data_IF_143682419385
#
_entry.id   IF_143682419385
#
_cell.length_a   1.000
_cell.length_b   1.000
_cell.length_c   1.000
_cell.angle_alpha   90.00
_cell.angle_beta   90.00
_cell.angle_gamma   90.00
#
_symmetry.space_group_name_H-M   'P 1'
#
loop_
_entity.id
_entity.type
_entity.pdbx_description
1 polymer ?
#
# COMPACT_ATOMS: atom_id res chain seq x y z
N UNK A 1 -10.55 14.02 7.46
CA UNK A 1 -9.77 12.48 7.43
C UNK A 1 -10.19 11.94 6.05
N UNK A 2 -8.82 11.59 5.24
CA UNK A 2 -9.24 10.76 4.15
C UNK A 2 -8.75 9.64 3.95
N UNK A 3 -9.60 8.26 3.37
CA UNK A 3 -9.09 6.90 3.79
C UNK A 3 -7.95 6.81 2.61
N UNK A 4 -7.24 6.23 2.92
CA UNK A 4 -5.72 6.08 2.36
C UNK A 4 -6.11 4.58 1.50
N UNK A 5 -6.02 3.38 2.38
CA UNK A 5 -6.05 1.94 1.80
C UNK A 5 -6.47 1.37 2.88
N UNK A 6 -7.16 0.79 2.84
CA UNK A 6 -7.98 -0.68 3.18
C UNK A 6 -10.09 -0.91 3.11
N UNK A 7 -10.12 -2.04 3.99
CA UNK A 7 -9.73 -2.66 5.00
C UNK A 7 -9.25 -3.89 3.85
N UNK A 8 -8.36 -4.59 4.84
CA UNK A 8 -7.71 -5.39 4.08
C UNK A 8 -6.84 -6.46 5.19
N UNK A 9 -6.15 -7.49 4.70
CA UNK A 9 -5.16 -8.22 5.54
C UNK A 9 -3.67 -8.25 4.81
N UNK A 10 -2.44 -7.93 5.43
CA UNK A 10 -1.41 -7.90 5.44
C UNK A 10 -0.92 -9.38 4.34
N UNK A 11 -0.04 -9.91 3.89
CA UNK A 11 0.89 -11.11 3.27
C UNK A 11 1.68 -11.36 4.33
N UNK A 12 2.35 -9.85 5.03
CA UNK A 12 3.31 -10.27 5.94
C UNK A 12 2.62 -9.44 7.12
N UNK A 13 3.31 -10.77 8.03
CA UNK A 13 2.46 -10.70 9.61
C UNK A 13 0.79 -10.70 9.91
N UNK A 14 0.36 -11.03 8.46
CA UNK A 14 -1.45 -11.13 8.85
C UNK A 14 -2.54 -10.28 9.47
N UNK A 15 -1.49 -9.12 9.78
CA UNK A 15 -2.51 -8.02 10.63
C UNK A 15 -3.57 -8.02 9.49
N UNK A 16 -4.83 -7.32 9.65
CA UNK A 16 -6.03 -6.49 9.53
C UNK A 16 -5.38 -5.03 9.34
N UNK A 17 -5.47 -4.47 8.25
CA UNK A 17 -5.11 -2.72 8.40
C UNK A 17 -6.26 -2.10 7.45
N UNK A 18 -6.23 -0.51 8.07
CA UNK A 18 -6.55 0.72 7.50
C UNK A 18 -6.36 1.99 7.50
N UNK A 19 -5.95 2.31 6.69
CA UNK A 19 -4.83 3.62 6.81
C UNK A 19 -5.86 4.49 6.08
N UNK A 20 -5.68 6.20 7.21
CA UNK A 20 -5.96 6.79 7.00
C UNK A 20 -4.97 8.38 7.16
N UNK A 21 -5.54 9.36 6.33
CA UNK A 21 -4.67 10.29 6.08
C UNK A 21 -5.52 11.42 7.02
N UNK A 22 -4.67 12.22 7.81
CA UNK A 22 -5.30 13.13 9.04
C UNK A 22 -5.36 14.42 8.15
N UNK A 23 -5.69 15.67 8.39
CA UNK A 23 -5.72 16.81 7.52
C UNK A 23 -4.78 17.35 7.24
N UNK A 24 -3.55 17.27 8.24
CA UNK A 24 -2.39 16.98 7.76
C UNK A 24 -1.36 16.42 6.50
N UNK A 25 -1.97 15.59 5.91
CA UNK A 25 -1.76 14.25 5.02
C UNK A 25 -0.74 13.34 5.78
N UNK A 26 -0.72 13.26 7.12
CA UNK A 26 0.05 12.10 7.71
C UNK A 26 -0.92 11.05 7.85
N UNK A 27 0.04 9.88 7.20
CA UNK A 27 -0.95 8.72 7.44
C UNK A 27 -1.10 8.06 8.79
N UNK A 28 -1.68 7.04 9.35
CA UNK A 28 -2.30 6.60 10.70
C UNK A 28 -2.84 5.01 10.05
N UNK A 29 -2.18 4.46 10.33
CA UNK A 29 -2.93 3.02 10.64
C UNK A 29 -3.68 2.33 11.49
N UNK A 30 -4.81 1.88 11.24
CA UNK A 30 -5.65 1.11 12.10
C UNK A 30 -5.34 -0.31 12.01
N UNK A 31 -4.37 -1.36 12.94
CA UNK A 31 -4.32 -2.57 12.67
C UNK A 31 -5.32 -3.55 13.71
N UNK A 32 -4.76 -4.86 13.75
CA UNK A 32 -5.13 -5.86 14.52
C UNK A 32 -5.16 -7.10 14.35
N UNK A 33 -5.42 -8.00 15.59
CA UNK A 33 -5.12 -9.37 14.18
C UNK A 33 -3.81 -9.82 13.89
N UNK A 34 -2.72 -9.24 14.44
CA UNK A 34 -1.30 -9.95 13.76
C UNK A 34 -0.27 -11.03 14.24
N UNK A 35 -0.05 -11.73 13.66
CA UNK A 35 1.12 -12.54 13.81
C UNK A 35 1.57 -12.72 15.25
N UNK A 36 1.60 -13.49 16.50
CA UNK A 36 2.34 -13.59 17.86
C UNK A 36 3.61 -14.38 17.30
N UNK A 37 4.67 -13.84 17.20
CA UNK A 37 6.03 -14.66 17.00
C UNK A 37 6.47 -14.61 18.19
N UNK A 38 7.41 -15.68 18.34
CA UNK A 38 8.70 -15.61 19.23
C UNK A 38 9.80 -15.98 18.69
N UNK A 39 10.84 -16.12 19.97
CA UNK A 39 12.31 -16.61 19.06
C UNK A 39 12.25 -18.33 18.59
N UNK A 40 11.17 -19.04 18.89
CA UNK A 40 11.20 -20.26 18.05
C UNK A 40 10.91 -20.32 16.58
N UNK A 41 10.35 -18.75 16.29
CA UNK A 41 9.54 -18.87 15.03
C UNK A 41 11.22 -18.55 14.21
N UNK A 42 11.35 -18.88 13.20
CA UNK A 42 12.29 -18.47 12.23
C UNK A 42 11.98 -17.96 11.47
N UNK A 43 12.95 -16.82 10.99
CA UNK A 43 13.10 -15.49 10.49
C UNK A 43 12.92 -15.73 8.89
N UNK A 44 11.75 -14.88 7.95
CA UNK A 44 11.13 -15.26 7.24
C UNK A 44 12.15 -13.93 6.06
N UNK A 45 12.75 -14.27 5.23
CA UNK A 45 13.31 -13.94 3.94
C UNK A 45 12.27 -13.43 2.87
N UNK A 46 11.98 -12.11 3.29
CA UNK A 46 10.65 -11.50 1.59
C UNK A 46 11.61 -10.34 1.16
N UNK A 47 10.73 -10.28 -0.05
CA UNK A 47 11.29 -8.84 -0.80
C UNK A 47 10.20 -8.07 -0.94
N UNK A 48 10.81 -7.13 -1.69
CA UNK A 48 9.85 -5.70 -1.17
C UNK A 48 9.06 -5.65 -1.73
N UNK A 49 8.22 -6.44 -2.65
CA UNK A 49 6.62 -6.77 -3.30
C UNK A 49 5.82 -7.25 -2.55
N UNK A 50 6.07 -8.27 -1.13
CA UNK A 50 5.49 -9.23 -0.67
C UNK A 50 5.11 -7.58 0.58
N UNK A 51 5.86 -6.47 0.83
CA UNK A 51 5.41 -5.50 1.60
C UNK A 51 3.51 -5.08 1.04
N UNK A 52 3.84 -4.72 -0.19
CA UNK A 52 2.76 -4.24 -1.09
C UNK A 52 1.20 -5.39 -1.28
N UNK A 53 1.95 -6.37 -0.81
CA UNK A 53 0.62 -7.45 -1.01
C UNK A 53 -0.32 -7.74 -0.18
N UNK A 54 -1.68 -8.24 0.08
CA UNK A 54 -2.46 -8.28 0.61
C UNK A 54 -3.08 -9.81 0.28
N UNK A 55 -3.79 -10.60 1.47
CA UNK A 55 -4.12 -11.91 1.96
C UNK A 55 -5.50 -11.56 0.67
N UNK A 56 -6.26 -10.43 1.23
CA UNK A 56 -6.77 -9.83 0.63
C UNK A 56 -7.19 -8.50 0.81
N UNK A 57 -8.34 -7.83 0.52
CA UNK A 57 -8.54 -6.23 0.27
C UNK A 57 -8.40 -5.43 -0.88
N UNK A 58 -8.36 -4.61 -1.20
CA UNK A 58 -8.15 -3.59 -1.98
C UNK A 58 -6.93 -3.39 -2.66
N UNK A 59 -6.60 -2.75 -3.91
CA UNK A 59 -4.90 -2.53 -4.43
C UNK A 59 -4.24 -1.42 -3.72
N UNK A 60 -3.00 -1.87 -3.71
CA UNK A 60 -2.83 -0.29 -3.24
C UNK A 60 -2.67 0.48 -3.51
N UNK A 61 -3.28 1.66 -3.45
CA UNK A 61 -3.50 3.01 -4.26
C UNK A 61 -1.76 3.59 -4.61
N UNK A 62 -1.74 4.39 -5.69
CA UNK A 62 -0.86 4.89 -6.23
C UNK A 62 0.40 5.52 -5.49
N UNK A 63 -1.05 6.22 -4.38
CA UNK A 63 -0.77 7.95 -3.39
C UNK A 63 -0.05 7.04 -1.97
N UNK A 64 0.19 5.80 -1.93
CA UNK A 64 0.49 5.15 -0.54
C UNK A 64 1.71 5.35 0.05
N UNK A 65 2.79 6.01 0.99
CA UNK A 65 3.71 6.02 1.33
C UNK A 65 4.33 7.45 0.71
N UNK A 66 3.81 8.28 -0.34
CA UNK A 66 3.54 9.52 -0.63
C UNK A 66 3.36 10.88 -0.12
N UNK A 67 3.91 11.68 0.67
CA UNK A 67 3.90 12.92 1.29
C UNK A 67 3.30 13.99 0.78
N UNK A 68 2.00 14.31 0.43
CA UNK A 68 1.60 15.22 -0.45
C UNK A 68 0.18 15.71 0.39
N UNK A 69 -0.27 16.59 -0.04
CA UNK A 69 -1.65 17.82 0.36
C UNK A 69 -2.83 16.87 -0.18
N UNK A 70 -3.68 16.82 0.76
CA UNK A 70 -5.13 15.81 0.84
C UNK A 70 -5.61 16.28 -0.52
N UNK A 71 -5.35 17.84 -0.93
CA UNK A 71 -6.51 17.97 -1.68
C UNK A 71 -5.88 17.41 -3.18
N UNK A 72 -4.66 17.12 -3.40
CA UNK A 72 -3.87 16.22 -4.46
C UNK A 72 -4.09 15.21 -4.81
N UNK A 73 -4.43 14.29 -3.68
CA UNK A 73 -4.40 12.53 -3.66
C UNK A 73 -5.42 12.40 -4.71
N UNK A 74 -7.07 12.99 -5.01
CA UNK A 74 -7.70 12.29 -5.82
C UNK A 74 -7.46 13.10 -6.88
N UNK A 75 -6.46 13.77 -7.54
CA UNK A 75 -5.89 14.15 -9.12
C UNK A 75 -5.02 12.98 -9.08
N UNK A 76 -3.78 12.62 -8.23
CA UNK A 76 -3.20 11.55 -8.70
C UNK A 76 -3.96 10.53 -8.63
N UNK A 77 -5.07 10.25 -8.17
CA UNK A 77 -5.45 8.38 -8.51
C UNK A 77 -5.90 8.45 -9.20
N UNK A 78 -6.86 9.47 -9.79
CA UNK A 78 -7.14 9.91 -10.96
C UNK A 78 -5.93 9.07 -12.80
N UNK A 79 -5.17 9.77 -11.97
CA UNK A 79 -3.95 9.84 -13.59
C UNK A 79 -3.65 8.35 -12.92
N UNK A 80 -3.38 7.74 -11.83
CA UNK A 80 -2.80 6.34 -11.62
C UNK A 80 -3.45 5.67 -10.39
N UNK A 81 -4.30 5.15 -10.70
CA UNK A 81 -5.02 4.44 -9.34
C UNK A 81 -4.15 3.87 -8.48
N UNK A 82 -3.51 2.85 -8.61
CA UNK A 82 -3.11 2.33 -8.38
C UNK A 82 -1.22 1.99 -8.27
N UNK A 83 -0.67 1.11 -7.36
CA UNK A 83 0.66 0.76 -7.69
C UNK A 83 0.94 -0.10 -8.90
N UNK A 84 0.03 -0.90 -9.08
CA UNK A 84 0.20 -1.70 -10.49
C UNK A 84 0.01 -1.10 -11.48
N UNK A 85 -1.08 -0.08 -11.60
CA UNK A 85 -1.16 0.51 -13.00
C UNK A 85 -0.16 1.48 -13.58
N UNK A 86 0.50 1.88 -12.29
CA UNK A 86 1.83 2.54 -12.12
C UNK A 86 3.19 2.11 -13.16
N UNK A 87 2.74 0.84 -12.49
CA UNK A 87 4.03 -0.25 -12.99
C UNK A 87 3.86 -0.57 -14.79
N UNK A 88 2.67 -1.15 -14.54
CA UNK A 88 2.32 -1.45 -16.28
C UNK A 88 2.60 -0.32 -16.84
N UNK A 89 2.34 1.10 -17.09
CA UNK A 89 2.24 1.81 -17.37
C UNK A 89 4.08 2.46 -18.26
N UNK A 90 5.13 1.99 -16.90
CA UNK A 90 6.23 2.76 -16.92
C UNK A 90 6.64 1.36 -17.59
N UNK A 91 6.31 -0.01 -17.41
CA UNK A 91 6.90 -0.98 -18.78
C UNK A 91 6.22 -1.02 -20.20
N UNK A 92 4.79 -0.22 -20.55
CA UNK A 92 5.01 -0.23 -21.63
C UNK A 92 5.49 0.98 -22.10
N UNK A 93 5.79 2.14 -21.23
CA UNK A 93 7.03 3.17 -22.04
C UNK A 93 8.11 2.93 -22.09
N UNK A 94 8.61 1.71 -21.32
CA UNK A 94 9.99 1.40 -21.27
C UNK A 94 10.38 0.48 -22.95
N UNK A 95 9.00 -0.62 -23.29
CA UNK A 95 8.95 -1.24 -24.53
C UNK A 95 8.88 0.25 -25.84
N UNK A 96 8.13 1.07 -25.59
CA UNK A 96 8.30 2.16 -26.61
C UNK A 96 9.23 2.83 -27.13
N UNK A 97 10.16 2.70 -26.19
CA UNK A 97 11.61 3.35 -26.09
C UNK A 97 12.47 2.89 -26.38
N UNK A 98 12.54 1.72 -26.38
CA UNK A 98 13.66 0.16 -26.69
C UNK A 98 13.49 0.13 -28.36
#
# INVERSE_FOLDING_TARGET
YYHEWGIGRHLLGSQMYDYWRDPHGFTHEHWTDGDLINSSVEPENSNFRDLAMAQYGPEVPSTFGVTMPVDQIDKARAEHPTIATMIKEMEIAAKKEA
#
